data_IF_037573921394
#
_entry.id   IF_037573921394
#
_cell.length_a   1.000
_cell.length_b   1.000
_cell.length_c   1.000
_cell.angle_alpha   90.00
_cell.angle_beta   90.00
_cell.angle_gamma   90.00
#
_symmetry.space_group_name_H-M   'P 1'
#
loop_
_entity.id
_entity.type
_entity.pdbx_description
1 polymer ?
#
# COMPACT_ATOMS: atom_id res chain seq x y z
N UNK A 1 8.92 -0.16 14.01
CA UNK A 1 8.48 0.99 13.07
C UNK A 1 7.76 0.00 11.85
N UNK A 2 6.74 0.64 11.02
CA UNK A 2 5.95 -0.60 10.52
C UNK A 2 6.26 0.31 8.87
N UNK A 3 6.58 -0.24 7.80
CA UNK A 3 7.07 0.49 6.50
C UNK A 3 5.46 0.59 5.76
N UNK A 4 5.33 1.33 5.12
CA UNK A 4 4.35 1.81 4.21
C UNK A 4 3.93 1.40 2.71
N UNK A 5 3.32 1.19 1.77
CA UNK A 5 3.14 2.01 0.64
C UNK A 5 1.56 1.73 0.41
N UNK A 6 1.31 2.99 -0.01
CA UNK A 6 0.26 3.64 0.16
C UNK A 6 -0.41 3.25 -1.68
N UNK A 7 -1.53 3.09 -2.18
CA UNK A 7 -1.91 2.52 -3.06
C UNK A 7 -3.56 3.21 -3.54
N UNK A 8 -2.97 4.28 -4.64
CA UNK A 8 -4.60 4.80 -4.87
C UNK A 8 -4.65 4.50 -6.81
N UNK A 9 -5.98 4.90 -7.25
CA UNK A 9 -6.88 4.71 -8.18
C UNK A 9 -6.96 6.11 -8.71
N UNK A 10 -6.12 6.76 -9.55
CA UNK A 10 -6.06 8.07 -9.98
C UNK A 10 -7.50 8.39 -11.19
N UNK A 11 -7.90 9.26 -10.99
CA UNK A 11 -9.54 9.46 -11.56
C UNK A 11 -8.74 9.96 -13.40
N UNK A 12 -7.47 10.42 -13.37
CA UNK A 12 -7.00 10.91 -14.75
C UNK A 12 -6.23 10.00 -15.01
N UNK A 13 -6.16 8.46 -14.54
CA UNK A 13 -5.35 7.23 -15.23
C UNK A 13 -3.97 7.64 -15.00
N UNK A 14 -3.36 8.58 -14.13
CA UNK A 14 -1.99 8.44 -13.56
C UNK A 14 -2.23 9.62 -12.58
N UNK A 15 -0.96 8.79 -11.39
CA UNK A 15 -0.75 9.59 -9.96
C UNK A 15 -0.12 10.38 -10.04
N UNK A 16 0.13 11.95 -9.72
CA UNK A 16 0.76 12.62 -9.91
C UNK A 16 1.47 13.51 -8.53
N UNK A 17 2.59 13.72 -8.46
CA UNK A 17 3.19 14.41 -7.07
C UNK A 17 1.71 15.33 -6.51
N UNK A 18 1.48 16.05 -7.24
CA UNK A 18 0.26 16.96 -6.93
C UNK A 18 -0.56 16.88 -5.97
N UNK A 19 -1.03 15.66 -6.97
CA UNK A 19 -2.11 14.74 -6.36
C UNK A 19 -1.88 14.30 -4.86
N UNK A 20 -0.24 13.39 -4.74
CA UNK A 20 -0.27 12.88 -3.44
C UNK A 20 -0.09 13.97 -2.59
N UNK A 21 0.71 15.42 -2.84
CA UNK A 21 0.43 16.42 -2.09
C UNK A 21 -0.52 16.99 -1.28
N UNK A 22 -1.65 17.00 -2.31
CA UNK A 22 -3.58 17.28 -2.26
C UNK A 22 -4.06 15.91 -0.87
N UNK A 23 -3.70 14.90 -1.40
CA UNK A 23 -4.34 13.57 -0.79
C UNK A 23 -3.46 14.09 0.63
N UNK A 24 -2.24 14.32 1.20
CA UNK A 24 -1.62 14.52 2.49
C UNK A 24 -2.02 15.15 3.21
N UNK A 25 -2.43 16.83 2.20
CA UNK A 25 -3.09 17.48 2.95
C UNK A 25 -4.68 17.64 3.33
N UNK A 26 -5.12 16.92 2.65
CA UNK A 26 -6.86 17.14 2.56
C UNK A 26 -7.46 15.83 2.49
N UNK A 27 -6.45 14.84 2.68
CA UNK A 27 -7.25 13.41 2.75
C UNK A 27 -7.82 12.86 3.95
N UNK A 28 -7.75 13.56 5.12
CA UNK A 28 -8.47 13.33 6.00
C UNK A 28 -9.67 14.12 6.30
N UNK A 29 -10.07 15.08 5.68
CA UNK A 29 -11.46 16.09 5.66
C UNK A 29 -12.51 15.79 5.07
N UNK A 30 -13.29 15.15 5.74
CA UNK A 30 -14.72 14.68 5.42
C UNK A 30 -15.59 15.29 4.73
N UNK A 31 -15.19 16.92 4.26
CA UNK A 31 -16.44 18.21 3.88
C UNK A 31 -15.80 18.35 2.18
N UNK A 32 -14.85 17.75 2.09
CA UNK A 32 -14.64 17.98 0.50
C UNK A 32 -15.52 17.23 -0.65
N UNK A 33 -16.02 17.83 -1.53
CA UNK A 33 -16.89 17.56 -2.65
C UNK A 33 -16.10 16.55 -3.34
N UNK A 34 -16.97 15.69 -3.65
CA UNK A 34 -16.33 14.32 -4.20
C UNK A 34 -15.78 14.57 -5.50
N UNK A 35 -16.39 15.24 -6.42
CA UNK A 35 -15.29 16.63 -7.53
C UNK A 35 -13.96 16.82 -7.80
N UNK A 36 -13.85 16.98 -6.12
CA UNK A 36 -12.37 17.47 -6.34
C UNK A 36 -11.63 16.61 -5.74
N UNK A 37 -11.95 15.32 -5.10
CA UNK A 37 -10.93 13.75 -5.05
C UNK A 37 -9.97 13.82 -6.23
N UNK A 38 -8.72 13.95 -5.96
CA UNK A 38 -7.93 13.23 -7.27
C UNK A 38 -8.22 11.49 -7.88
N UNK A 39 -8.64 11.04 -6.89
CA UNK A 39 -8.40 10.14 -6.70
C UNK A 39 -10.06 9.19 -6.75
N UNK A 40 -10.06 7.93 -7.00
CA UNK A 40 -12.00 7.35 -7.46
C UNK A 40 -12.14 6.91 -5.89
N UNK A 41 -13.47 6.81 -5.43
CA UNK A 41 -13.62 6.46 -4.57
C UNK A 41 -13.78 4.58 -4.33
N UNK A 42 -13.53 4.23 -3.21
CA UNK A 42 -13.53 2.64 -3.26
C UNK A 42 -14.92 1.85 -2.60
N UNK A 43 -14.78 0.88 -2.84
CA UNK A 43 -15.47 -0.07 -2.03
C UNK A 43 -14.59 -0.88 -1.56
N UNK A 44 -14.43 -0.74 0.08
CA UNK A 44 -13.66 -1.60 0.64
C UNK A 44 -14.04 -2.76 0.62
N UNK A 45 -15.18 -3.08 1.08
CA UNK A 45 -15.57 -4.80 0.92
C UNK A 45 -15.70 -5.38 -0.29
N UNK A 46 -15.96 -4.31 -1.28
CA UNK A 46 -16.01 -5.60 -2.74
C UNK A 46 -14.66 -5.72 -2.66
N UNK A 47 -13.74 -4.88 -2.61
CA UNK A 47 -12.00 -4.55 -2.94
C UNK A 47 -11.84 -5.90 -1.98
N UNK A 48 -12.04 -5.76 -1.08
CA UNK A 48 -11.70 -7.11 -0.22
C UNK A 48 -11.77 -8.59 -0.47
N UNK A 49 -13.19 -8.66 -1.20
CA UNK A 49 -13.64 -9.36 -1.74
C UNK A 49 -12.86 -9.84 -2.37
N UNK A 50 -12.05 -9.57 -3.76
CA UNK A 50 -11.27 -9.11 -4.45
C UNK A 50 -10.51 -9.68 -4.26
N UNK A 51 -9.40 -9.13 -3.43
CA UNK A 51 -8.17 -10.05 -3.24
C UNK A 51 -8.35 -11.40 -2.04
N UNK A 52 -9.39 -11.71 -1.47
CA UNK A 52 -9.89 -13.28 -1.24
C UNK A 52 -9.93 -13.88 -2.36
N UNK A 53 -10.32 -13.45 -3.29
CA UNK A 53 -10.30 -14.26 -4.53
C UNK A 53 -9.07 -14.78 -5.09
N UNK A 54 -7.64 -13.85 -4.86
CA UNK A 54 -6.69 -13.77 -5.50
C UNK A 54 -5.99 -14.33 -4.10
N UNK A 55 -6.05 -13.88 -2.99
CA UNK A 55 -5.16 -14.88 -1.82
C UNK A 55 -6.51 -15.25 -0.69
N UNK A 56 -6.77 -16.58 -0.89
CA UNK A 56 -8.24 -16.90 0.02
C UNK A 56 -7.86 -17.12 1.24
N UNK A 57 -6.42 -16.98 1.89
CA UNK A 57 -5.52 -17.49 2.80
C UNK A 57 -5.33 -16.15 4.07
N UNK A 58 -5.57 -15.08 3.56
CA UNK A 58 -5.41 -13.80 3.76
C UNK A 58 -7.09 -13.82 4.96
N UNK A 59 -6.52 -13.06 6.33
CA UNK A 59 -7.79 -13.18 7.57
C UNK A 59 -8.17 -11.62 7.28
N UNK A 60 -9.24 -11.38 7.21
CA UNK A 60 -10.32 -10.64 7.29
C UNK A 60 -10.49 -10.28 8.61
N UNK A 61 -10.69 -8.84 8.94
CA UNK A 61 -11.06 -8.29 10.15
C UNK A 61 -11.32 -6.60 9.39
N UNK A 62 -12.51 -6.83 10.89
CA UNK A 62 -13.46 -5.20 10.43
C UNK A 62 -12.25 -3.59 11.23
N UNK A 63 -12.15 -2.81 9.91
CA UNK A 63 -11.18 -1.74 10.70
C UNK A 63 -12.54 -0.64 11.03
N UNK A 64 -11.98 0.63 10.89
CA UNK A 64 -12.51 1.66 11.35
C UNK A 64 -14.08 2.12 10.14
N UNK A 65 -15.24 2.00 10.43
CA UNK A 65 -16.59 2.41 9.78
C UNK A 65 -16.41 1.16 9.07
N UNK A 66 -16.43 1.96 7.50
CA UNK A 66 -16.77 0.88 6.09
C UNK A 66 -14.97 0.33 5.77
N UNK A 67 -14.31 0.20 6.36
CA UNK A 67 -13.11 0.50 6.05
C UNK A 67 -12.67 -1.20 6.49
N UNK A 68 -11.61 -2.33 5.98
CA UNK A 68 -11.22 -3.33 6.13
C UNK A 68 -9.79 -4.01 6.10
N UNK A 69 -9.16 -3.89 7.23
CA UNK A 69 -7.69 -4.50 7.17
C UNK A 69 -8.02 -6.11 6.59
N UNK A 70 -7.22 -6.79 5.61
CA UNK A 70 -6.60 -8.27 5.45
C UNK A 70 -4.90 -8.31 5.97
N UNK A 71 -5.24 -9.44 6.84
CA UNK A 71 -3.56 -9.70 7.21
C UNK A 71 -3.32 -11.03 6.54
N UNK A 72 -1.74 -11.31 6.34
CA UNK A 72 -1.44 -12.45 5.41
C UNK A 72 -1.18 -13.35 7.08
N UNK A 73 -1.62 -14.23 6.63
CA UNK A 73 -1.88 -15.92 7.60
C UNK A 73 -0.63 -15.86 8.55
N UNK A 74 0.70 -15.41 8.00
CA UNK A 74 1.67 -15.97 8.67
C UNK A 74 2.35 -14.85 9.08
N UNK A 75 2.12 -14.27 10.92
CA UNK A 75 2.33 -13.71 12.08
C UNK A 75 3.84 -12.71 11.88
N UNK A 76 4.47 -14.29 11.69
CA UNK A 76 6.50 -13.65 11.33
C UNK A 76 6.82 -12.83 10.17
N UNK A 77 5.94 -12.69 9.43
CA UNK A 77 5.67 -11.78 7.90
C UNK A 77 5.32 -10.17 8.28
N UNK A 78 4.34 -10.30 9.03
CA UNK A 78 3.36 -9.22 9.61
C UNK A 78 2.96 -8.29 8.75
N UNK A 79 2.52 -8.55 7.51
CA UNK A 79 1.92 -8.18 6.24
C UNK A 79 0.42 -7.43 6.78
N UNK A 80 -0.04 -6.67 6.49
CA UNK A 80 -1.26 -6.17 6.78
C UNK A 80 -1.94 -5.54 5.03
N UNK A 81 -2.98 -5.20 4.35
CA UNK A 81 -3.33 -4.35 3.47
C UNK A 81 -4.91 -3.80 4.37
N UNK A 82 -4.46 -2.44 4.53
CA UNK A 82 -5.66 -1.89 4.79
C UNK A 82 -6.15 -1.03 4.03
N UNK A 83 -7.56 -1.33 3.63
CA UNK A 83 -8.67 -0.80 2.64
C UNK A 83 -9.54 0.08 3.08
N UNK A 84 -9.30 1.11 2.86
CA UNK A 84 -10.19 2.62 3.00
C UNK A 84 -11.16 2.48 1.73
N UNK A 85 -11.66 3.87 1.79
CA UNK A 85 -12.63 4.55 0.68
C UNK A 85 -11.82 5.15 -0.45
N UNK A 86 -10.55 5.66 -0.58
CA UNK A 86 -9.61 6.32 -1.12
C UNK A 86 -8.37 5.54 -1.75
N UNK A 87 -8.20 4.23 -0.94
CA UNK A 87 -7.20 3.71 -1.30
C UNK A 87 -7.01 2.72 -0.42
N UNK A 88 -5.36 1.77 -0.80
CA UNK A 88 -5.22 0.68 -0.06
C UNK A 88 -3.61 1.30 0.63
N UNK A 89 -3.66 0.94 2.20
CA UNK A 89 -2.21 0.83 2.61
C UNK A 89 -1.62 -0.28 2.80
N UNK A 90 -0.23 -0.74 2.19
CA UNK A 90 0.50 -2.29 2.62
C UNK A 90 1.02 -1.77 4.07
N UNK A 91 1.03 -2.06 5.09
CA UNK A 91 2.11 -2.31 6.24
C UNK A 91 2.44 -3.62 6.32
N UNK A 92 3.87 -3.70 6.67
CA UNK A 92 5.21 -4.60 6.79
C UNK A 92 6.05 -3.86 7.55
N UNK A 93 6.61 -4.88 8.33
CA UNK A 93 8.08 -4.85 9.35
C UNK A 93 9.25 -4.57 8.21
N UNK A 94 10.12 -3.52 9.07
CA UNK A 94 11.36 -3.22 8.77
C UNK A 94 12.00 -4.68 8.85
N UNK A 95 12.62 -5.41 8.10
CA UNK A 95 13.06 -6.32 7.90
C UNK A 95 14.72 -6.64 7.26
N UNK A 96 15.45 -7.23 7.88
CA UNK A 96 16.82 -7.51 7.06
C UNK A 96 16.97 -9.31 6.50
N UNK A 97 17.96 -9.24 5.65
CA UNK A 97 18.24 -10.63 4.81
C UNK A 97 17.44 -11.16 4.31
N UNK A 98 17.57 -12.58 4.04
CA UNK A 98 16.72 -13.10 3.30
C UNK A 98 14.99 -13.17 3.35
N UNK A 99 14.69 -13.05 4.54
CA UNK A 99 13.24 -12.73 5.09
C UNK A 99 12.80 -11.34 4.16
N UNK A 100 13.69 -10.17 4.14
CA UNK A 100 13.30 -9.04 3.29
C UNK A 100 12.89 -9.03 1.79
N UNK A 101 13.44 -10.33 1.07
CA UNK A 101 13.68 -10.48 -0.21
C UNK A 101 11.93 -11.06 -0.33
N UNK A 102 11.61 -12.24 0.61
CA UNK A 102 10.13 -12.66 1.04
C UNK A 102 9.23 -11.31 0.89
N UNK A 103 9.33 -10.97 2.39
CA UNK A 103 8.26 -10.23 2.22
C UNK A 103 7.50 -9.13 1.10
N UNK A 104 9.26 -8.28 0.43
CA UNK A 104 9.11 -7.32 -0.64
C UNK A 104 8.50 -7.97 -1.78
N UNK A 105 8.49 -9.64 -1.93
CA UNK A 105 7.96 -10.25 -3.12
C UNK A 105 6.15 -10.46 -3.07
N UNK A 106 6.17 -10.81 -1.47
CA UNK A 106 4.84 -10.70 -0.97
C UNK A 106 4.07 -9.59 -1.75
N UNK A 107 4.17 -8.21 -0.84
CA UNK A 107 3.96 -6.90 -1.25
C UNK A 107 3.91 -6.30 -2.30
N UNK A 108 4.86 -6.47 -3.29
CA UNK A 108 4.84 -6.28 -4.75
C UNK A 108 4.29 -7.32 -5.70
N UNK A 109 3.43 -8.93 -5.00
CA UNK A 109 2.42 -9.70 -5.63
C UNK A 109 1.03 -8.67 -5.45
N UNK A 110 0.85 -7.69 -4.65
CA UNK A 110 -0.71 -7.71 -4.00
C UNK A 110 -0.49 -6.44 -4.73
N UNK A 111 0.55 -5.13 -5.02
CA UNK A 111 0.83 -3.98 -5.64
C UNK A 111 0.46 -4.39 -6.78
N UNK A 112 0.71 -5.47 -7.84
CA UNK A 112 0.57 -5.86 -8.77
C UNK A 112 -0.77 -6.46 -9.51
N UNK A 113 -1.03 -7.22 -8.38
CA UNK A 113 -2.74 -7.60 -8.72
C UNK A 113 -3.77 -6.15 -8.67
N UNK A 114 -3.23 -5.33 -7.61
CA UNK A 114 -4.59 -4.52 -7.22
C UNK A 114 -4.23 -3.12 -8.75
N UNK A 115 -3.17 -3.20 -9.21
CA UNK A 115 -2.35 -2.82 -10.60
C UNK A 115 -3.18 -3.28 -11.33
N UNK A 116 -3.35 -4.77 -11.50
CA UNK A 116 -3.68 -5.08 -12.87
C UNK A 116 -5.10 -5.32 -13.09
N UNK A 117 -6.19 -5.19 -11.87
CA UNK A 117 -7.16 -5.63 -11.47
C UNK A 117 -8.21 -4.33 -11.53
N UNK A 118 -7.75 -3.01 -11.07
CA UNK A 118 -8.13 -1.73 -10.44
C UNK A 118 -7.59 -0.48 -10.91
N UNK A 119 -6.33 -0.70 -11.32
CA UNK A 119 -5.49 0.34 -12.19
C UNK A 119 -4.96 1.36 -10.92
N UNK A 120 -4.26 0.41 -9.81
CA UNK A 120 -3.85 1.56 -8.54
C UNK A 120 -2.16 1.80 -9.01
N UNK A 121 -1.96 2.69 -8.75
CA UNK A 121 -0.78 2.79 -8.39
C UNK A 121 -0.27 2.74 -6.96
N UNK A 122 1.07 2.69 -7.06
CA UNK A 122 1.35 2.83 -5.50
C UNK A 122 2.65 3.73 -5.64
N UNK A 123 2.85 4.67 -4.06
CA UNK A 123 3.30 5.50 -3.79
C UNK A 123 4.35 4.82 -2.75
N UNK A 124 5.37 5.38 -2.38
CA UNK A 124 6.39 4.99 -1.32
C UNK A 124 6.74 6.36 -0.75
N UNK A 125 6.09 6.45 0.70
CA UNK A 125 6.39 7.90 1.34
C UNK A 125 7.60 7.68 2.13
N UNK A 126 8.52 6.83 1.91
CA UNK A 126 10.06 6.86 2.80
C UNK A 126 10.92 7.04 1.32
N UNK A 127 11.04 6.78 0.19
CA UNK A 127 11.44 6.85 -0.95
C UNK A 127 10.79 8.14 -1.31
N UNK A 128 9.73 8.98 -1.31
CA UNK A 128 8.94 9.64 -2.32
C UNK A 128 8.82 9.15 -3.59
N UNK A 129 8.66 8.09 -4.28
CA UNK A 129 8.29 7.66 -5.24
C UNK A 129 7.49 7.39 -5.41
N UNK A 130 6.97 7.43 -7.19
CA UNK A 130 5.39 7.19 -7.59
C UNK A 130 6.39 6.16 -8.44
N UNK A 131 5.07 4.95 -8.33
CA UNK A 131 5.76 3.75 -9.44
C UNK A 131 4.53 3.75 -10.15
N UNK A 132 4.21 2.58 -11.15
CA UNK A 132 3.56 1.89 -12.18
C UNK A 132 4.25 0.66 -12.06
N UNK A 133 2.75 -0.31 -11.86
CA UNK A 133 3.44 -1.70 -11.36
C UNK A 133 4.42 -2.44 -11.89
N UNK A 134 5.37 -2.38 -13.05
CA UNK A 134 6.38 -2.91 -13.57
C UNK A 134 8.00 -2.35 -13.44
N UNK A 135 7.88 -1.44 -12.10
CA UNK A 135 9.50 -0.86 -11.77
C UNK A 135 9.83 -2.27 -11.26
N UNK A 136 10.63 -3.07 -11.33
CA UNK A 136 10.91 -4.04 -10.88
C UNK A 136 12.32 -3.36 -10.03
N UNK A 137 12.97 -2.36 -10.55
CA UNK A 137 13.84 -1.29 -10.30
C UNK A 137 13.47 -0.87 -8.63
N UNK A 138 12.21 -0.74 -8.44
CA UNK A 138 11.71 -0.31 -6.84
C UNK A 138 11.56 -1.36 -5.46
N UNK A 139 11.68 -2.69 -5.91
CA UNK A 139 12.54 -3.95 -5.42
C UNK A 139 13.63 -3.75 -4.40
N UNK A 140 14.52 -3.26 -5.46
CA UNK A 140 16.29 -3.69 -5.18
C UNK A 140 16.17 -2.32 -4.09
N UNK A 141 15.56 -0.93 -4.39
CA UNK A 141 15.84 0.05 -3.68
C UNK A 141 15.17 0.27 -2.36
N UNK A 142 13.79 -0.27 -2.80
CA UNK A 142 13.43 -0.33 -0.95
C UNK A 142 14.34 -1.47 -0.22
N UNK A 143 14.76 -2.32 -1.27
CA UNK A 143 15.99 -3.00 -0.10
C UNK A 143 16.94 -2.88 0.35
N UNK A 144 17.94 -1.64 -0.56
CA UNK A 144 19.12 -0.94 0.29
C UNK A 144 18.59 0.29 1.14
N UNK A 145 17.66 0.68 0.92
CA UNK A 145 16.91 1.83 2.08
C UNK A 145 17.12 1.10 3.03
N UNK A 146 16.05 0.11 3.09
CA UNK A 146 15.80 -1.05 4.16
C UNK A 146 17.59 -1.57 4.93
N UNK A 147 18.12 -1.96 4.54
CA UNK A 147 19.58 -2.30 4.68
C UNK A 147 20.25 -1.08 5.26
N UNK A 148 19.81 0.34 4.37
CA UNK A 148 20.78 1.32 5.25
C UNK A 148 19.93 1.95 6.45
N UNK A 149 18.68 1.84 6.52
CA UNK A 149 18.08 2.33 8.35
C UNK A 149 17.74 1.76 9.43
N UNK A 150 17.89 0.36 9.29
CA UNK A 150 18.37 -0.88 10.01
C UNK A 150 19.18 -1.09 11.19
N UNK A 151 20.20 -0.25 10.69
CA UNK A 151 21.58 0.13 12.09
C UNK A 151 21.22 0.93 12.56
N UNK A 152 20.53 2.05 12.13
CA UNK A 152 20.36 3.45 12.82
C UNK A 152 18.80 3.16 13.94
N UNK A 153 18.19 2.11 13.84
CA UNK A 153 17.23 1.37 14.28
C UNK A 153 16.98 0.77 15.40
N UNK A 154 18.20 0.09 15.63
CA UNK A 154 18.77 -0.76 16.59
C UNK A 154 19.68 -0.01 17.95
N UNK A 155 20.09 1.19 17.16
CA UNK A 155 20.69 2.22 18.16
C UNK A 155 20.04 2.91 19.18
N UNK A 156 18.85 3.04 18.33
CA UNK A 156 17.63 4.02 19.29
C UNK A 156 16.90 3.46 20.16
#
# INVERSE_FOLDING_TARGET
>A
MRYEIHLYVPKTGHLTPRMMEWLFQYGQTEEIPESHWPVRRLKPRALARLLLTLDPTLIASPARGQDVELRFPMPQVDISLYIHDRGVIIFFPYTADTLLRVVLGIVYTYIRYLHDAAGFWSYDPQLNILSYADDFQSIDETAALMESLLPKMIES
#
